data_IF_699944219142
#
_entry.id   IF_699944219142
#
_cell.length_a   1.000
_cell.length_b   1.000
_cell.length_c   1.000
_cell.angle_alpha   90.00
_cell.angle_beta   90.00
_cell.angle_gamma   90.00
#
_symmetry.space_group_name_H-M   'P 1'
#
loop_
_entity.id
_entity.type
_entity.pdbx_description
1 polymer ?
#
# COMPACT_ATOMS: atom_id res chain seq x y z
N UNK A 1 5.37 14.48 5.93
CA UNK A 1 6.35 14.09 6.14
C UNK A 1 6.12 13.37 7.73
N UNK A 2 7.94 12.64 7.89
CA UNK A 2 7.80 12.06 8.95
C UNK A 2 9.12 11.41 9.77
N UNK A 3 9.61 11.36 10.17
CA UNK A 3 10.88 11.40 10.89
C UNK A 3 10.88 9.92 10.98
N UNK A 4 11.56 8.34 10.37
CA UNK A 4 11.61 7.19 10.26
C UNK A 4 11.28 6.68 11.68
N UNK A 5 12.71 7.45 12.72
CA UNK A 5 12.60 6.68 13.86
C UNK A 5 12.14 6.74 14.59
N UNK A 6 11.02 7.63 14.90
CA UNK A 6 10.04 7.72 16.13
C UNK A 6 8.43 8.78 15.66
N UNK A 7 8.44 8.62 14.13
CA UNK A 7 7.16 8.44 14.01
C UNK A 7 6.75 9.95 13.66
N UNK A 8 7.73 10.93 14.28
CA UNK A 8 7.47 12.24 14.46
C UNK A 8 6.70 13.30 13.32
N UNK A 9 5.65 13.64 13.35
CA UNK A 9 5.37 14.36 11.64
C UNK A 9 6.32 16.12 11.66
N UNK A 10 7.11 15.63 11.25
CA UNK A 10 7.50 17.11 10.46
C UNK A 10 7.38 17.48 9.68
N UNK A 11 6.29 17.80 8.87
CA UNK A 11 5.30 18.41 8.27
C UNK A 11 4.47 17.86 7.50
N UNK A 12 3.21 18.30 7.35
CA UNK A 12 1.55 18.00 7.37
C UNK A 12 1.10 19.05 6.57
N UNK A 13 0.80 18.99 5.02
CA UNK A 13 0.36 19.74 4.14
C UNK A 13 -0.90 18.99 3.61
N UNK A 14 -2.26 20.17 3.11
CA UNK A 14 -2.52 19.45 2.23
C UNK A 14 -3.11 20.83 1.09
N UNK A 15 -3.23 20.52 0.48
CA UNK A 15 -3.94 21.07 -1.06
C UNK A 15 -5.38 20.60 -1.44
N UNK A 16 -6.29 21.90 -1.45
CA UNK A 16 -5.77 23.25 -1.31
C UNK A 16 -6.38 23.44 0.07
N UNK A 17 -6.08 24.61 0.28
CA UNK A 17 -5.44 25.45 2.02
C UNK A 17 -6.78 26.46 2.18
N UNK A 18 -6.79 26.85 3.34
CA UNK A 18 -7.81 28.41 3.70
C UNK A 18 -6.58 29.30 4.56
N UNK A 19 -7.10 30.45 4.66
CA UNK A 19 -6.56 31.56 5.46
C UNK A 19 -7.56 31.34 6.29
N UNK A 20 -6.66 30.45 8.01
CA UNK A 20 -7.44 30.77 9.30
C UNK A 20 -8.44 32.53 9.49
N UNK A 21 -8.09 33.36 9.37
CA UNK A 21 -8.46 34.76 9.57
C UNK A 21 -8.98 34.82 8.82
N UNK A 22 -9.67 34.45 7.45
CA UNK A 22 -10.96 34.42 6.51
C UNK A 22 -11.50 33.18 6.42
N UNK A 23 -12.03 32.47 7.29
CA UNK A 23 -12.30 30.91 7.64
C UNK A 23 -13.77 31.24 7.30
N UNK A 24 -14.59 32.23 7.37
CA UNK A 24 -16.02 32.36 6.87
C UNK A 24 -16.43 32.15 5.32
N UNK A 25 -14.85 32.27 4.36
CA UNK A 25 -14.99 32.99 2.93
C UNK A 25 -15.00 31.51 1.89
N UNK A 26 -14.89 30.36 2.87
CA UNK A 26 -14.65 28.96 2.80
C UNK A 26 -15.95 28.19 3.25
N UNK A 27 -16.19 26.78 2.51
CA UNK A 27 -17.28 25.93 3.17
C UNK A 27 -16.33 25.12 4.06
N UNK A 28 -17.00 24.56 4.91
CA UNK A 28 -16.43 24.03 6.24
C UNK A 28 -15.91 22.50 5.69
N UNK A 29 -16.26 22.13 4.78
CA UNK A 29 -15.24 20.84 4.49
C UNK A 29 -13.82 21.25 3.91
N UNK A 30 -13.67 22.58 3.74
CA UNK A 30 -12.12 22.82 3.74
C UNK A 30 -11.24 22.70 4.71
N UNK A 31 -12.23 23.19 6.00
CA UNK A 31 -11.31 22.39 7.55
C UNK A 31 -11.15 21.36 8.03
N UNK A 32 -11.69 19.77 6.82
CA UNK A 32 -11.61 19.05 7.31
C UNK A 32 -9.53 18.39 7.05
N UNK A 33 -8.99 18.04 7.27
CA UNK A 33 -7.36 16.76 6.99
C UNK A 33 -7.31 16.14 6.25
N UNK A 34 -7.55 16.13 5.19
CA UNK A 34 -7.57 15.04 4.30
C UNK A 34 -6.74 13.48 4.15
N UNK A 35 -5.29 14.40 4.68
CA UNK A 35 -4.09 13.17 5.18
C UNK A 35 -4.27 12.66 5.90
N UNK A 36 -5.24 12.57 7.36
CA UNK A 36 -5.92 12.13 7.80
C UNK A 36 -7.16 11.54 8.16
N UNK A 37 -8.16 12.28 7.61
CA UNK A 37 -9.49 12.15 7.82
C UNK A 37 -9.68 11.30 6.23
N UNK A 38 -9.75 11.40 4.68
CA UNK A 38 -9.61 11.04 3.53
C UNK A 38 -9.88 9.25 3.35
N UNK A 39 -10.35 8.42 3.50
CA UNK A 39 -9.92 6.92 2.89
C UNK A 39 -9.58 7.13 1.94
N UNK A 40 -9.02 6.41 1.08
CA UNK A 40 -8.84 5.89 -0.52
C UNK A 40 -8.19 4.06 -0.66
N UNK A 41 -8.14 3.72 -1.83
CA UNK A 41 -7.88 2.95 -1.86
C UNK A 41 -6.34 2.99 -2.35
N UNK A 42 -5.33 2.57 -1.61
CA UNK A 42 -3.45 2.99 -1.85
C UNK A 42 -2.81 2.74 -2.90
N UNK A 43 -3.72 1.53 -4.18
CA UNK A 43 -3.13 0.84 -5.39
C UNK A 43 -1.75 0.42 -4.77
N UNK A 44 -0.92 0.52 -6.09
CA UNK A 44 0.34 -0.45 -5.94
C UNK A 44 1.40 0.18 -4.61
N UNK A 45 1.17 0.86 -3.92
CA UNK A 45 2.05 1.27 -2.77
C UNK A 45 1.65 0.00 -1.57
N UNK A 46 0.58 -0.34 -1.49
CA UNK A 46 0.54 -1.35 -0.90
C UNK A 46 0.93 -2.37 -0.89
N UNK A 47 2.04 -2.64 -2.09
CA UNK A 47 2.63 -4.05 -2.89
C UNK A 47 3.88 -4.35 -1.40
N UNK A 48 4.28 -3.05 -1.25
CA UNK A 48 5.50 -3.55 -0.07
C UNK A 48 5.13 -4.20 1.13
N UNK A 49 3.64 -4.15 1.64
CA UNK A 49 2.96 -4.65 2.76
C UNK A 49 3.08 -5.69 2.50
N UNK A 50 2.48 -6.49 1.05
CA UNK A 50 2.49 -7.65 0.72
C UNK A 50 3.68 -8.36 0.65
N UNK A 51 4.60 -7.96 0.19
CA UNK A 51 5.89 -8.46 -0.32
C UNK A 51 6.86 -8.88 0.98
N UNK A 52 7.23 -7.90 1.91
CA UNK A 52 6.99 -7.51 3.30
C UNK A 52 6.62 -8.56 4.27
N UNK A 53 5.49 -9.10 3.97
CA UNK A 53 4.67 -10.35 5.03
C UNK A 53 5.29 -11.66 4.44
N UNK A 54 5.37 -11.56 3.05
CA UNK A 54 5.70 -12.59 2.12
C UNK A 54 7.18 -12.96 2.69
N UNK A 55 8.17 -12.14 2.80
CA UNK A 55 9.46 -12.08 2.88
C UNK A 55 9.71 -12.65 4.87
N UNK A 56 8.65 -11.94 5.23
CA UNK A 56 8.97 -12.45 6.82
C UNK A 56 8.42 -13.40 6.94
N UNK A 57 7.24 -14.18 6.40
CA UNK A 57 6.90 -15.40 6.46
C UNK A 57 7.67 -16.63 6.37
N UNK A 58 8.89 -16.12 5.78
CA UNK A 58 9.56 -16.96 4.78
C UNK A 58 9.36 -17.59 3.61
N UNK A 59 8.42 -16.89 2.99
CA UNK A 59 7.62 -18.01 2.02
C UNK A 59 8.55 -17.60 0.84
N UNK A 60 9.55 -16.35 0.42
CA UNK A 60 10.36 -16.48 -0.38
C UNK A 60 11.83 -15.52 0.09
N UNK A 61 12.76 -15.78 -0.76
CA UNK A 61 13.98 -14.42 -0.92
C UNK A 61 13.87 -13.48 -1.74
N UNK A 62 14.51 -12.42 -1.56
CA UNK A 62 14.49 -11.72 -2.74
C UNK A 62 15.22 -11.91 -4.17
N UNK A 63 15.70 -12.77 -4.08
CA UNK A 63 16.59 -13.82 -5.06
C UNK A 63 15.83 -14.83 -5.83
N UNK A 64 14.43 -15.13 -4.82
CA UNK A 64 13.25 -16.13 -5.23
C UNK A 64 12.79 -16.11 -6.52
N UNK A 65 12.75 -17.04 -7.62
CA UNK A 65 12.17 -16.59 -9.14
C UNK A 65 10.60 -16.60 -9.10
N UNK A 66 9.86 -15.75 -9.68
CA UNK A 66 8.62 -16.17 -10.06
C UNK A 66 8.45 -16.25 -11.22
N UNK A 67 7.14 -16.66 -11.69
CA UNK A 67 7.04 -16.75 -13.00
C UNK A 67 5.92 -15.94 -13.70
N UNK A 68 5.85 -14.57 -14.32
CA UNK A 68 4.76 -13.61 -14.41
C UNK A 68 4.39 -13.74 -16.32
N UNK A 69 3.27 -14.35 -15.77
CA UNK A 69 2.36 -14.56 -17.17
C UNK A 69 1.76 -13.16 -18.01
N UNK A 70 1.71 -12.38 -17.05
CA UNK A 70 1.24 -11.02 -17.49
C UNK A 70 -0.39 -11.17 -17.18
N UNK A 71 -0.94 -12.44 -16.43
CA UNK A 71 -2.15 -12.18 -15.72
C UNK A 71 -2.27 -13.33 -14.91
N UNK A 72 -3.24 -13.28 -14.20
CA UNK A 72 -3.64 -14.30 -12.94
C UNK A 72 -4.77 -14.33 -12.71
N UNK A 73 -5.49 -15.71 -12.14
CA UNK A 73 -7.06 -15.64 -11.78
C UNK A 73 -6.60 -15.91 -10.12
N UNK A 74 -7.37 -15.28 -9.48
CA UNK A 74 -7.50 -15.32 -8.03
C UNK A 74 -8.83 -15.00 -7.89
N UNK A 75 -9.52 -16.32 -7.13
CA UNK A 75 -10.99 -15.98 -6.19
C UNK A 75 -12.04 -15.66 -8.01
N UNK A 76 -11.78 -16.21 -8.62
CA UNK A 76 -12.42 -16.22 -10.36
C UNK A 76 -12.45 -14.99 -10.99
N UNK A 77 -11.43 -14.06 -10.50
CA UNK A 77 -11.22 -13.31 -11.05
C UNK A 77 -9.82 -12.73 -11.26
N UNK A 78 -10.02 -12.14 -12.91
CA UNK A 78 -8.75 -12.08 -13.48
C UNK A 78 -8.07 -10.55 -13.19
N UNK A 79 -7.25 -11.05 -12.28
CA UNK A 79 -5.61 -9.68 -12.33
C UNK A 79 -4.61 -9.48 -13.13
N UNK A 80 -4.34 -8.38 -13.86
CA UNK A 80 -3.53 -8.15 -14.61
C UNK A 80 -2.49 -7.48 -14.37
N UNK A 81 -0.88 -7.90 -14.88
CA UNK A 81 -0.42 -6.38 -14.80
C UNK A 81 -0.74 -5.12 -15.49
N UNK A 82 0.19 -3.56 -15.11
CA UNK A 82 -0.47 -2.71 -15.65
C UNK A 82 -0.40 -2.26 -17.60
N UNK A 83 0.56 -3.15 -17.82
CA UNK A 83 1.17 -2.78 -19.01
C UNK A 83 0.20 -4.28 -19.61
N UNK A 84 -0.65 -5.42 -19.38
CA UNK A 84 -0.68 -6.67 -19.52
C UNK A 84 0.24 -7.71 -20.48
N UNK A 85 1.33 -7.57 -19.87
CA UNK A 85 2.63 -8.16 -20.62
C UNK A 85 2.81 -9.04 -19.34
N UNK A 86 3.11 -10.42 -20.32
CA UNK A 86 3.74 -11.24 -19.32
C UNK A 86 5.85 -10.78 -19.47
N UNK A 87 6.47 -10.68 -18.10
CA UNK A 87 7.61 -10.96 -17.63
C UNK A 87 8.83 -12.19 -17.91
N UNK A 88 7.96 -13.21 -18.13
CA UNK A 88 8.62 -14.34 -17.99
C UNK A 88 9.05 -14.79 -15.96
N UNK A 89 10.50 -15.14 -16.22
CA UNK A 89 10.98 -15.18 -14.48
C UNK A 89 11.66 -13.97 -14.31
N UNK A 90 11.30 -13.16 -13.19
CA UNK A 90 11.91 -12.55 -12.54
C UNK A 90 12.12 -13.02 -11.13
N UNK A 91 12.34 -12.19 -10.52
CA UNK A 91 12.96 -12.35 -9.28
C UNK A 91 12.04 -11.57 -8.53
N UNK A 92 12.00 -11.81 -7.10
CA UNK A 92 10.99 -10.93 -6.00
C UNK A 92 11.29 -9.54 -6.15
N UNK A 93 12.47 -9.01 -5.79
CA UNK A 93 13.13 -8.14 -6.35
C UNK A 93 12.54 -7.02 -7.48
N UNK A 94 12.84 -7.66 -8.24
CA UNK A 94 12.64 -7.42 -10.45
C UNK A 94 10.64 -6.88 -9.87
N UNK A 95 10.02 -8.12 -9.18
CA UNK A 95 9.06 -8.11 -9.50
C UNK A 95 8.03 -6.63 -8.37
N UNK A 96 8.96 -6.57 -7.46
CA UNK A 96 8.57 -5.27 -6.52
C UNK A 96 9.07 -4.06 -7.27
N UNK A 97 9.86 -3.94 -7.56
CA UNK A 97 10.88 -2.77 -7.97
C UNK A 97 9.73 -2.54 -9.94
N UNK A 98 9.35 -3.13 -10.19
CA UNK A 98 8.67 -2.74 -11.59
C UNK A 98 7.30 -2.89 -11.39
N UNK A 99 6.64 -3.39 -9.71
CA UNK A 99 5.41 -3.12 -9.72
C UNK A 99 4.34 -4.15 -10.15
N UNK A 100 4.56 -5.20 -10.20
CA UNK A 100 3.92 -6.58 -11.21
C UNK A 100 3.02 -6.95 -10.32
N UNK A 101 1.64 -6.61 -10.28
CA UNK A 101 0.50 -7.30 -9.76
C UNK A 101 0.54 -8.77 -9.70
N UNK A 102 0.63 -9.73 -10.83
CA UNK A 102 0.76 -11.24 -10.85
C UNK A 102 1.63 -11.61 -9.60
N UNK A 103 3.09 -11.11 -9.89
CA UNK A 103 3.60 -11.68 -8.51
C UNK A 103 3.37 -11.22 -7.53
N UNK A 104 2.49 -10.14 -7.15
CA UNK A 104 2.30 -9.31 -5.77
C UNK A 104 0.69 -10.36 -5.70
N UNK A 105 0.15 -10.75 -6.43
CA UNK A 105 -1.54 -11.64 -5.94
C UNK A 105 -0.66 -12.86 -6.10
N UNK A 106 0.82 -13.86 -6.34
CA UNK A 106 0.86 -15.23 -5.88
C UNK A 106 1.42 -14.80 -4.92
N UNK A 107 2.19 -14.01 -3.98
CA UNK A 107 2.58 -13.99 -3.02
C UNK A 107 1.43 -13.65 -1.83
N UNK A 108 0.47 -12.73 -2.07
CA UNK A 108 -0.83 -12.73 -1.38
C UNK A 108 -1.52 -14.08 -1.12
N UNK A 109 -1.85 -14.61 -2.37
CA UNK A 109 -1.91 -16.18 -2.39
C UNK A 109 -1.44 -17.24 -1.49
N UNK A 110 0.14 -17.18 -1.46
CA UNK A 110 1.13 -18.28 -1.32
C UNK A 110 0.81 -18.16 0.54
N UNK A 111 0.99 -16.81 0.90
CA UNK A 111 0.28 -16.54 2.28
C UNK A 111 -0.79 -17.12 3.21
N UNK A 112 -2.02 -16.93 2.16
CA UNK A 112 -3.58 -17.32 2.89
C UNK A 112 -3.73 -16.18 3.67
N UNK A 113 -5.27 -15.92 3.21
CA UNK A 113 -5.82 -15.11 4.07
C UNK A 113 -5.91 -14.59 5.25
N UNK A 114 -5.71 -15.30 5.99
CA UNK A 114 -5.83 -15.31 7.63
C UNK A 114 -4.21 -14.83 7.95
N UNK A 115 -2.87 -15.19 7.60
CA UNK A 115 -1.79 -14.85 7.89
C UNK A 115 -1.30 -13.18 6.99
N UNK A 116 -1.91 -13.27 5.37
CA UNK A 116 -1.69 -11.59 5.01
C UNK A 116 -3.09 -10.81 5.79
N UNK A 117 -4.06 -10.70 6.24
CA UNK A 117 -4.90 -10.12 7.24
C UNK A 117 -3.95 -9.53 8.43
N UNK A 118 -3.13 -10.69 9.26
CA UNK A 118 -2.52 -10.71 10.34
C UNK A 118 -1.40 -9.65 10.01
N UNK A 119 -0.79 -9.74 9.00
CA UNK A 119 0.56 -8.50 8.61
C UNK A 119 -0.08 -7.15 8.62
N UNK A 120 -1.17 -7.07 7.75
CA UNK A 120 -2.02 -5.91 6.78
C UNK A 120 -2.48 -5.34 8.91
N UNK A 121 -2.76 -5.88 9.60
CA UNK A 121 -3.18 -5.58 10.91
C UNK A 121 -1.75 -4.73 11.78
N UNK A 122 -0.76 -5.75 11.67
CA UNK A 122 0.19 -5.57 12.30
C UNK A 122 1.25 -4.41 11.81
N UNK A 123 0.76 -3.73 10.34
CA UNK A 123 1.17 -2.59 10.10
C UNK A 123 0.21 -1.32 10.21
N UNK A 124 -0.91 -1.35 11.11
CA UNK A 124 -1.68 -0.86 11.46
C UNK A 124 -2.60 -0.20 10.54
N UNK A 125 -2.67 -1.15 9.60
CA UNK A 125 -3.98 -0.94 8.60
C UNK A 125 -5.27 -0.93 9.98
N UNK A 126 -6.71 -0.55 9.28
CA UNK A 126 -7.91 -0.40 9.65
C UNK A 126 -8.06 -0.23 11.55
N UNK A 127 -6.60 0.72 11.88
CA UNK A 127 -6.76 1.69 13.23
C UNK A 127 -6.57 2.73 12.88
N UNK A 128 -7.10 3.49 13.78
CA UNK A 128 -6.45 5.21 13.92
C UNK A 128 -5.05 4.93 14.62
N UNK A 129 -3.96 5.79 13.50
CA UNK A 129 -2.68 5.81 14.32
C UNK A 129 -2.23 6.72 15.05
N UNK A 130 -3.61 7.44 16.37
CA UNK A 130 -3.21 7.87 17.34
C UNK A 130 -2.35 9.22 17.27
N UNK A 131 -2.14 9.88 16.16
CA UNK A 131 -1.79 11.04 15.68
C UNK A 131 -2.72 12.52 16.89
N UNK A 132 -1.55 13.37 16.88
CA UNK A 132 -2.54 14.30 18.14
C UNK A 132 -3.35 15.41 17.20
N UNK A 133 -3.93 14.47 16.62
CA UNK A 133 -4.99 15.39 15.19
C UNK A 133 -6.31 14.88 15.34
N UNK A 134 -7.65 15.69 15.09
CA UNK A 134 -8.91 14.87 14.71
C UNK A 134 -9.36 15.66 13.34
#
# INVERSE_FOLDING_TARGET
MMEPKTGAVLGLANFPTFDPNRYSDVSYERYANPAISAQYEPGSIFKIITMAAGLDSGLFQPTTIFSDTGWIIVGGRSIFNSDRMGHGDVTATEALVRSLNVVTAQVAVGLGPEKFYSYVRRFGFGQATEVDLS
#
